data_IF_950444136111
#
_entry.id   IF_950444136111
#
_cell.length_a   1.000
_cell.length_b   1.000
_cell.length_c   1.000
_cell.angle_alpha   90.00
_cell.angle_beta   90.00
_cell.angle_gamma   90.00
#
_symmetry.space_group_name_H-M   'P 1'
#
loop_
_entity.id
_entity.type
_entity.pdbx_description
1 polymer ?
#
# COMPACT_ATOMS: atom_id res chain seq x y z
N UNK A 1 33.70 -7.16 -3.43
CA UNK A 1 32.63 -7.46 -3.86
C UNK A 1 32.19 -8.61 -3.18
N UNK A 2 32.56 -8.94 -1.73
CA UNK A 2 32.25 -10.41 -0.69
C UNK A 2 31.18 -10.53 -1.08
N UNK A 3 29.99 -9.57 -0.97
CA UNK A 3 28.49 -9.39 -1.02
C UNK A 3 27.52 -8.06 -2.06
N UNK A 4 26.14 -9.04 -2.35
CA UNK A 4 25.41 -8.64 -3.15
C UNK A 4 25.12 -6.78 -2.93
N UNK A 5 24.68 -5.96 -4.30
CA UNK A 5 24.41 -4.48 -3.68
C UNK A 5 23.22 -4.57 -2.33
N UNK A 6 23.55 -3.55 -1.85
CA UNK A 6 22.27 -3.14 -0.79
C UNK A 6 21.16 -2.51 -1.78
N UNK A 7 20.19 -2.60 -2.49
CA UNK A 7 19.25 -2.12 -3.32
C UNK A 7 18.42 -1.22 -2.18
N UNK A 8 17.79 0.08 -3.58
CA UNK A 8 17.04 1.13 -2.38
C UNK A 8 18.39 1.87 -1.60
N UNK A 9 19.88 1.81 -1.52
CA UNK A 9 20.51 2.96 -1.07
C UNK A 9 21.23 3.28 -2.45
N UNK A 10 21.84 4.64 -2.25
CA UNK A 10 22.31 5.18 -3.41
C UNK A 10 23.89 4.74 -3.42
N UNK A 11 24.65 4.40 -2.05
CA UNK A 11 25.85 4.43 -1.75
C UNK A 11 25.97 2.45 -1.71
N UNK A 12 25.03 1.63 -1.41
CA UNK A 12 25.40 0.25 -0.97
C UNK A 12 25.52 0.16 0.02
N UNK A 13 24.58 1.01 0.87
CA UNK A 13 24.86 1.47 2.66
C UNK A 13 23.33 0.61 3.14
N UNK A 14 23.63 -0.50 4.41
CA UNK A 14 22.36 -1.20 4.73
C UNK A 14 22.01 0.07 5.64
N UNK A 15 22.84 0.79 6.42
CA UNK A 15 22.51 2.02 7.25
C UNK A 15 21.84 3.37 6.52
N UNK A 16 22.50 3.23 5.45
CA UNK A 16 21.93 4.24 4.33
C UNK A 16 20.16 3.94 3.93
N UNK A 17 20.03 2.61 3.60
CA UNK A 17 18.92 2.29 3.12
C UNK A 17 17.66 2.05 4.51
N UNK A 18 18.60 1.58 5.85
CA UNK A 18 17.60 2.09 6.59
C UNK A 18 17.12 2.92 7.75
N UNK A 19 18.15 4.13 7.54
CA UNK A 19 17.73 5.64 8.09
C UNK A 19 17.87 6.65 7.21
N UNK A 20 17.72 6.47 6.29
CA UNK A 20 17.43 7.19 4.85
C UNK A 20 16.09 7.47 4.43
N UNK A 21 16.18 6.74 3.65
CA UNK A 21 14.77 7.40 2.57
C UNK A 21 14.09 5.87 3.51
N UNK A 22 14.42 4.83 3.94
CA UNK A 22 13.06 3.77 4.65
C UNK A 22 12.80 4.26 5.96
N UNK A 23 13.95 5.29 6.60
CA UNK A 23 13.60 5.65 8.02
C UNK A 23 12.94 7.10 8.10
N UNK A 24 14.08 8.20 8.26
CA UNK A 24 13.88 9.66 8.43
C UNK A 24 13.42 10.00 7.14
N UNK A 25 13.81 9.79 6.10
CA UNK A 25 12.56 10.34 4.97
C UNK A 25 11.05 10.14 4.90
N UNK A 26 10.60 8.92 4.81
CA UNK A 26 9.68 8.35 5.19
C UNK A 26 8.62 9.49 6.04
N UNK A 27 9.04 10.50 7.06
CA UNK A 27 8.52 11.07 8.24
C UNK A 27 8.65 12.36 7.11
N UNK A 28 9.47 13.00 6.51
CA UNK A 28 10.19 14.27 5.95
C UNK A 28 9.07 14.25 4.68
N UNK A 29 9.42 13.24 3.66
CA UNK A 29 8.22 13.34 2.63
C UNK A 29 9.80 13.49 1.67
N UNK A 30 11.62 13.73 2.00
CA UNK A 30 12.30 13.51 1.71
C UNK A 30 13.19 12.06 1.19
N UNK A 31 12.70 11.58 0.31
CA UNK A 31 13.09 9.61 -0.20
C UNK A 31 14.07 9.89 -0.93
N UNK A 32 15.22 10.38 -0.99
CA UNK A 32 16.31 10.08 -2.45
C UNK A 32 15.87 8.62 -3.00
N UNK A 33 16.03 8.64 -3.83
CA UNK A 33 15.72 7.04 -4.50
C UNK A 33 14.67 6.20 -4.54
N UNK A 34 13.32 7.22 -3.73
CA UNK A 34 12.13 6.36 -3.72
C UNK A 34 11.53 6.22 -4.99
N UNK A 35 10.28 5.71 -4.88
CA UNK A 35 9.09 5.91 -5.91
C UNK A 35 8.23 7.04 -5.63
N UNK A 36 7.73 7.51 -7.08
CA UNK A 36 6.71 8.49 -6.97
C UNK A 36 6.67 10.02 -6.73
N UNK A 37 8.38 10.01 -6.57
CA UNK A 37 8.81 11.92 -6.51
C UNK A 37 7.98 12.37 -4.83
N UNK A 38 9.06 12.99 -4.50
CA UNK A 38 9.02 13.86 -3.15
C UNK A 38 7.59 14.42 -2.33
N UNK A 39 6.95 14.42 -1.64
CA UNK A 39 5.63 14.62 -1.02
C UNK A 39 5.59 16.16 -1.15
N UNK A 40 4.65 16.06 -2.12
CA UNK A 40 3.80 17.53 -2.03
C UNK A 40 3.48 18.04 -0.50
N UNK A 41 3.19 19.33 -0.03
CA UNK A 41 3.47 19.79 1.30
C UNK A 41 1.62 19.05 2.26
N UNK A 42 0.75 17.94 1.76
CA UNK A 42 0.03 18.00 2.37
C UNK A 42 -0.16 16.10 2.04
N UNK A 43 1.36 15.54 2.15
CA UNK A 43 1.04 13.85 2.06
C UNK A 43 1.46 13.04 0.53
N UNK A 44 1.92 14.00 0.16
CA UNK A 44 1.86 13.75 -1.63
C UNK A 44 1.05 12.46 -2.37
N UNK A 45 1.76 11.37 -2.78
CA UNK A 45 0.83 10.32 -3.73
C UNK A 45 -0.14 9.16 -2.94
N UNK A 46 0.44 9.10 -1.59
CA UNK A 46 0.42 8.62 -0.56
C UNK A 46 -0.76 8.78 0.71
N UNK A 47 -1.42 9.56 0.22
CA UNK A 47 -2.51 10.32 1.19
C UNK A 47 -2.44 11.20 2.28
N UNK A 48 -3.30 12.03 2.72
CA UNK A 48 -3.67 12.85 3.07
C UNK A 48 -2.39 13.05 4.53
N UNK A 49 -1.90 13.74 5.38
CA UNK A 49 -1.20 13.40 6.64
C UNK A 49 -1.90 14.05 7.65
N UNK A 50 -2.40 13.38 8.83
CA UNK A 50 -2.48 14.21 9.87
C UNK A 50 -2.95 13.26 11.08
N UNK A 51 -2.86 13.99 12.25
CA UNK A 51 -3.46 13.26 13.14
C UNK A 51 -4.73 12.28 13.43
N UNK A 52 -5.65 12.98 12.19
CA UNK A 52 -6.94 11.41 12.10
C UNK A 52 -6.90 10.95 10.70
N UNK A 53 -5.48 10.76 10.15
CA UNK A 53 -4.69 9.84 9.30
C UNK A 53 -5.88 8.62 9.64
N UNK A 54 -5.30 7.92 10.88
CA UNK A 54 -5.70 6.74 11.37
C UNK A 54 -7.53 6.25 10.76
N UNK A 55 -8.40 7.51 10.86
CA UNK A 55 -9.81 7.34 11.09
C UNK A 55 -10.07 7.72 9.40
N UNK A 56 -9.34 7.92 8.83
CA UNK A 56 -9.90 8.76 6.88
C UNK A 56 -10.06 7.74 6.38
N UNK A 57 -10.53 7.64 5.26
CA UNK A 57 -11.16 6.62 4.35
C UNK A 57 -10.49 5.91 3.35
N UNK A 58 -9.04 5.75 3.70
CA UNK A 58 -7.76 4.97 3.73
C UNK A 58 -7.70 3.70 3.99
N UNK A 59 -7.53 4.27 5.36
CA UNK A 59 -6.84 3.47 6.32
C UNK A 59 -7.84 3.46 7.75
N UNK A 60 -8.81 3.89 7.96
CA UNK A 60 -10.00 3.66 8.84
C UNK A 60 -10.14 2.21 8.33
N UNK A 61 -10.57 1.59 7.72
CA UNK A 61 -10.86 0.14 7.57
C UNK A 61 -9.81 -1.11 7.45
N UNK A 62 -8.72 -0.28 7.41
CA UNK A 62 -7.52 -0.85 7.78
C UNK A 62 -7.06 -1.47 9.33
N UNK A 63 -7.00 -0.57 10.25
CA UNK A 63 -6.81 -0.77 11.74
C UNK A 63 -7.58 0.02 12.38
N UNK A 64 -8.55 0.86 12.08
CA UNK A 64 -9.24 1.52 12.47
C UNK A 64 -10.74 1.29 13.53
N UNK A 65 -10.84 -0.19 13.02
CA UNK A 65 -12.18 -0.96 13.63
C UNK A 65 -12.03 -1.06 15.31
N UNK A 66 -11.19 -1.58 15.81
CA UNK A 66 -11.33 -1.48 17.29
C UNK A 66 -10.24 0.03 18.18
N UNK A 67 -9.85 0.67 17.13
CA UNK A 67 -8.85 1.39 17.69
C UNK A 67 -9.86 2.47 18.93
N UNK A 68 -10.40 3.12 18.41
CA UNK A 68 -11.60 4.00 19.28
C UNK A 68 -11.82 3.18 20.71
N UNK A 69 -11.90 2.33 21.06
CA UNK A 69 -12.31 1.14 22.00
C UNK A 69 -11.07 1.00 22.53
N UNK A 70 -9.65 0.74 21.98
CA UNK A 70 -8.56 0.75 22.72
C UNK A 70 -8.25 2.20 23.09
N UNK A 71 -7.92 3.72 22.42
CA UNK A 71 -7.84 4.73 23.60
C UNK A 71 -8.76 5.18 24.75
N UNK A 72 -10.15 4.71 24.71
CA UNK A 72 -11.15 4.90 25.59
C UNK A 72 -10.09 3.56 27.35
N UNK A 73 -9.97 2.69 26.66
CA UNK A 73 -9.98 1.62 27.86
C UNK A 73 -8.21 1.70 28.23
N UNK A 74 -7.16 2.58 27.36
CA UNK A 74 -6.32 2.98 27.56
C UNK A 74 -6.89 4.19 28.69
N UNK A 75 -7.47 5.27 28.67
CA UNK A 75 -7.14 6.41 29.26
C UNK A 75 -8.34 5.78 30.56
N UNK A 76 -8.56 4.83 30.72
CA UNK A 76 -9.56 4.41 31.84
C UNK A 76 -8.68 3.26 32.41
N UNK A 77 -7.77 2.85 31.75
CA UNK A 77 -6.82 1.99 32.31
C UNK A 77 -5.82 2.85 33.31
N UNK A 78 -5.29 3.87 32.58
CA UNK A 78 -3.97 4.76 33.13
C UNK A 78 -4.71 5.92 34.16
N UNK A 79 -6.39 5.72 34.03
CA UNK A 79 -6.48 6.44 35.19
C UNK A 79 -7.19 5.54 36.53
N UNK A 80 -7.44 4.33 36.14
CA UNK A 80 -7.78 3.76 37.14
C UNK A 80 -6.09 3.02 37.67
N UNK A 81 -5.16 2.86 37.32
CA UNK A 81 -3.97 2.46 37.60
C UNK A 81 -3.41 3.98 38.41
N UNK A 82 -3.75 5.20 38.09
CA UNK A 82 -3.15 6.48 38.28
C UNK A 82 -2.18 6.21 39.73
N UNK A 83 -2.72 5.98 40.97
CA UNK A 83 -2.78 6.05 42.05
C UNK A 83 -1.21 4.38 42.61
N UNK A 84 -1.32 3.88 41.28
CA UNK A 84 -0.37 2.71 41.83
C UNK A 84 1.08 3.56 41.21
N UNK A 85 2.01 2.19 41.66
CA UNK A 85 3.63 2.56 41.62
C UNK A 85 4.21 2.58 40.07
N UNK A 86 5.13 2.94 39.57
CA UNK A 86 5.58 3.01 38.21
C UNK A 86 5.70 1.48 37.79
N UNK A 87 6.14 0.91 38.93
CA UNK A 87 6.66 -0.83 38.92
C UNK A 87 5.36 -2.00 38.81
N UNK A 88 4.43 -1.07 39.06
CA UNK A 88 2.96 -1.96 39.16
C UNK A 88 2.60 -2.69 37.77
N UNK A 89 2.52 -3.69 37.25
CA UNK A 89 2.58 -4.55 36.32
C UNK A 89 1.50 -4.44 35.28
N UNK A 90 0.37 -3.95 35.65
CA UNK A 90 -0.86 -3.59 35.04
C UNK A 90 -1.01 -2.09 34.54
N UNK A 91 -0.25 -1.11 35.73
CA UNK A 91 0.17 -0.21 35.21
C UNK A 91 0.82 0.11 34.20
N UNK A 92 2.17 -0.59 34.07
CA UNK A 92 3.53 -0.59 33.35
C UNK A 92 3.19 -1.16 32.05
N UNK A 93 1.75 -2.42 31.80
CA UNK A 93 1.18 -2.71 30.60
C UNK A 93 0.43 -1.68 29.95
N UNK A 94 -0.59 -0.94 30.86
CA UNK A 94 -1.01 0.41 29.53
C UNK A 94 -0.03 1.31 29.72
N UNK A 95 0.89 1.55 30.30
CA UNK A 95 1.89 2.85 29.18
C UNK A 95 2.54 1.88 27.92
N UNK A 96 2.65 0.48 28.52
CA UNK A 96 3.97 0.22 27.12
C UNK A 96 3.32 -0.29 25.96
N UNK A 97 1.86 -0.77 26.23
CA UNK A 97 0.66 -1.04 24.96
C UNK A 97 0.45 0.10 24.59
N UNK A 98 -0.25 1.47 25.88
CA UNK A 98 -0.44 2.71 25.38
C UNK A 98 0.60 3.57 24.40
N UNK A 99 1.76 3.71 24.73
CA UNK A 99 2.74 3.94 24.31
C UNK A 99 3.38 3.68 23.31
N UNK A 100 3.34 2.10 22.89
CA UNK A 100 3.40 1.86 21.17
C UNK A 100 2.44 2.55 20.35
N UNK A 101 0.96 2.04 21.01
CA UNK A 101 -0.02 2.48 20.29
C UNK A 101 -0.42 3.55 19.68
N UNK A 102 0.26 4.44 20.82
CA UNK A 102 -0.03 6.12 20.36
C UNK A 102 1.12 6.34 19.10
N UNK A 103 2.37 6.21 19.75
CA UNK A 103 3.73 6.16 18.83
C UNK A 103 3.47 6.08 17.89
N UNK A 104 3.24 4.56 17.44
CA UNK A 104 3.13 3.88 16.32
C UNK A 104 2.03 4.65 15.50
N UNK A 105 1.14 5.14 15.91
CA UNK A 105 -0.12 5.85 15.10
C UNK A 105 0.09 7.14 14.90
N UNK A 106 0.97 7.79 15.75
CA UNK A 106 1.02 9.34 15.82
C UNK A 106 2.64 9.23 13.82
N UNK A 107 3.31 8.81 14.54
CA UNK A 107 3.72 8.47 12.84
C UNK A 107 3.25 8.00 11.93
N UNK A 108 2.77 7.01 12.27
CA UNK A 108 1.92 6.91 10.91
C UNK A 108 1.02 7.92 10.27
N UNK A 109 0.51 8.87 11.14
CA UNK A 109 -0.35 9.93 10.73
C UNK A 109 0.35 10.85 10.35
N UNK A 110 1.69 11.22 10.74
CA UNK A 110 2.34 12.19 10.07
C UNK A 110 3.38 11.94 9.16
N UNK A 111 3.69 10.62 8.60
CA UNK A 111 4.68 9.96 7.89
C UNK A 111 4.34 10.96 6.34
N UNK A 112 5.04 11.93 5.74
CA UNK A 112 4.64 12.47 4.60
C UNK A 112 5.50 11.56 3.30
N UNK A 113 5.80 10.65 3.30
CA UNK A 113 6.73 9.86 2.64
C UNK A 113 5.85 8.88 2.05
N UNK A 114 6.76 7.22 1.58
CA UNK A 114 5.79 6.21 1.17
C UNK A 114 5.35 5.69 2.41
N UNK A 115 3.15 5.50 2.29
CA UNK A 115 2.92 4.78 3.36
C UNK A 115 2.25 3.97 2.80
N UNK A 116 2.54 2.72 3.20
CA UNK A 116 0.65 1.64 2.52
C UNK A 116 0.07 1.33 3.62
N UNK A 117 -1.24 0.92 3.66
CA UNK A 117 -2.50 0.74 4.46
C UNK A 117 -2.34 -0.27 5.15
N UNK A 118 -1.34 -1.47 4.74
CA UNK A 118 -0.92 -2.78 5.22
C UNK A 118 0.47 -2.50 6.72
N UNK A 119 0.73 -1.21 6.76
CA UNK A 119 1.86 -1.27 7.63
C UNK A 119 1.17 -0.97 8.99
N UNK A 120 -0.49 -0.43 8.84
CA UNK A 120 -1.06 -0.17 10.24
C UNK A 120 -1.54 -1.51 10.91
N UNK A 121 -1.25 -2.95 10.13
CA UNK A 121 -1.02 -3.95 11.34
C UNK A 121 -0.63 -4.34 12.03
N UNK A 122 0.45 -3.50 12.04
CA UNK A 122 1.60 -2.56 13.27
C UNK A 122 0.81 -2.24 14.37
N UNK A 123 -0.36 -1.65 14.60
CA UNK A 123 -0.93 -1.29 15.62
C UNK A 123 -2.18 -2.66 16.65
N UNK A 124 -1.96 -3.51 15.68
CA UNK A 124 -2.93 -4.92 16.32
C UNK A 124 -2.82 -4.78 17.42
N UNK A 125 -0.85 -5.82 17.96
CA UNK A 125 -0.82 -6.53 19.08
C UNK A 125 -1.14 -5.12 20.12
N UNK A 126 -0.82 -4.03 20.42
CA UNK A 126 -1.39 -3.40 21.19
C UNK A 126 -2.70 -3.17 21.32
N UNK A 127 -3.60 -2.71 20.06
CA UNK A 127 -5.02 -2.78 20.56
C UNK A 127 -5.58 -3.87 20.91
N UNK A 128 -5.10 -5.29 20.73
CA UNK A 128 -5.60 -6.37 21.41
C UNK A 128 -5.22 -6.38 22.84
N UNK A 129 -3.52 -5.91 23.39
CA UNK A 129 -3.30 -5.90 24.81
C UNK A 129 -4.45 -5.17 25.52
N UNK A 130 -4.62 -3.69 24.65
CA UNK A 130 -5.30 -2.76 25.32
C UNK A 130 -6.98 -2.97 25.70
N UNK A 131 -7.12 -3.87 24.44
CA UNK A 131 -8.95 -4.23 24.68
C UNK A 131 -9.28 -5.49 25.71
N UNK A 132 -8.29 -6.23 25.74
CA UNK A 132 -7.95 -7.49 26.93
C UNK A 132 -7.33 -6.94 28.39
N UNK A 133 -6.64 -5.94 28.42
CA UNK A 133 -6.63 -5.62 29.91
C UNK A 133 -7.71 -4.78 30.38
N UNK A 134 -8.08 -3.88 29.45
CA UNK A 134 -9.20 -3.05 29.94
C UNK A 134 -10.24 -3.92 29.96
N UNK A 135 -11.10 -4.89 28.79
CA UNK A 135 -11.74 -5.62 29.63
C UNK A 135 -12.21 -6.31 30.83
N UNK A 136 -10.68 -6.99 31.15
CA UNK A 136 -10.52 -7.92 32.02
C UNK A 136 -10.29 -6.61 33.49
N UNK A 137 -9.77 -5.61 33.60
CA UNK A 137 -10.17 -4.53 34.55
C UNK A 137 -11.51 -3.84 34.73
N UNK A 138 -12.34 -3.99 33.91
CA UNK A 138 -13.76 -3.43 34.05
C UNK A 138 -14.51 -4.75 34.43
N UNK A 139 -14.09 -5.58 34.04
CA UNK A 139 -14.50 -6.75 34.39
C UNK A 139 -14.98 -7.20 36.21
N UNK A 140 -13.71 -7.14 36.87
CA UNK A 140 -13.15 -7.14 38.08
C UNK A 140 -14.22 -6.43 38.54
N UNK A 141 -14.25 -4.75 38.35
CA UNK A 141 -15.00 -4.19 39.15
C UNK A 141 -16.25 -3.74 38.14
N UNK A 142 -17.14 -4.52 37.75
CA UNK A 142 -18.41 -4.47 36.84
C UNK A 142 -19.51 -4.32 38.29
N UNK A 143 -19.30 -4.62 39.25
CA UNK A 143 -20.99 -4.09 40.35
C UNK A 143 -20.46 -2.41 40.22
N UNK A 144 -19.39 -1.49 40.42
CA UNK A 144 -19.22 -0.58 40.20
C UNK A 144 -20.48 0.12 39.35
N UNK A 145 -20.72 1.79 38.86
CA UNK A 145 -21.89 2.00 38.23
C UNK A 145 -20.96 2.61 36.94
N UNK A 146 -19.53 3.58 37.11
CA UNK A 146 -18.88 3.66 36.53
C UNK A 146 -18.61 2.44 35.45
N UNK A 147 -18.31 1.39 35.51
CA UNK A 147 -17.55 0.37 34.88
C UNK A 147 -18.50 0.04 34.13
N UNK A 148 -19.98 0.11 34.59
CA UNK A 148 -21.25 -0.50 33.85
C UNK A 148 -21.04 0.13 32.67
N UNK A 149 -21.42 2.09 32.91
CA UNK A 149 -21.33 3.01 31.64
C UNK A 149 -20.11 3.28 31.07
N UNK A 150 -18.62 2.45 31.28
CA UNK A 150 -17.36 2.71 30.57
C UNK A 150 -17.56 1.43 29.55
N UNK A 151 -18.02 0.00 30.00
CA UNK A 151 -18.30 -0.86 29.12
C UNK A 151 -19.16 -0.49 28.06
N UNK A 152 -20.55 0.03 28.29
CA UNK A 152 -21.10 0.24 27.63
C UNK A 152 -21.16 1.62 26.06
N UNK A 153 -20.60 2.43 26.53
CA UNK A 153 -20.67 3.58 26.09
C UNK A 153 -19.31 3.06 25.03
N UNK A 154 -18.37 2.21 25.21
CA UNK A 154 -16.91 1.39 24.41
C UNK A 154 -17.50 0.62 23.31
N UNK A 155 -18.55 -0.06 23.72
CA UNK A 155 -19.30 -1.34 23.01
C UNK A 155 -20.12 -0.11 21.76
N UNK A 156 -20.85 0.90 22.76
CA UNK A 156 -21.72 2.13 21.63
C UNK A 156 -20.61 2.33 20.38
N UNK A 157 -19.28 2.97 20.79
CA UNK A 157 -18.66 3.90 20.31
C UNK A 157 -18.31 3.12 19.35
N UNK A 158 -17.81 1.57 19.67
CA UNK A 158 -17.11 0.69 18.29
C UNK A 158 -18.27 0.31 17.59
N UNK A 159 -19.70 0.06 17.99
CA UNK A 159 -20.53 -0.02 17.14
C UNK A 159 -20.87 0.78 15.93
N UNK A 160 -21.16 2.25 16.55
CA UNK A 160 -21.19 3.52 15.71
C UNK A 160 -19.67 3.44 14.96
N UNK A 161 -18.51 3.23 15.03
CA UNK A 161 -17.24 3.62 14.20
C UNK A 161 -17.41 2.44 13.33
N UNK A 162 -17.69 1.17 13.60
CA UNK A 162 -17.81 0.16 12.78
C UNK A 162 -18.94 0.67 11.67
N UNK A 163 -20.07 1.01 11.83
CA UNK A 163 -20.62 1.50 10.94
C UNK A 163 -20.81 2.51 10.06
N UNK A 164 -19.86 3.76 10.76
CA UNK A 164 -19.07 4.49 9.37
C UNK A 164 -18.36 3.61 8.43
N UNK A 165 -16.97 2.89 9.46
CA UNK A 165 -16.65 1.90 8.18
C UNK A 165 -17.11 0.62 7.31
N UNK A 166 -18.15 0.56 7.68
CA UNK A 166 -18.95 -0.31 7.04
C UNK A 166 -19.84 0.33 5.71
N UNK A 167 -20.03 1.62 6.31
CA UNK A 167 -20.68 2.66 5.02
C UNK A 167 -19.77 3.18 4.51
N UNK A 168 -18.83 3.27 4.23
CA UNK A 168 -17.61 3.13 2.96
C UNK A 168 -17.63 1.98 1.88
N UNK A 169 -17.73 0.72 2.46
CA UNK A 169 -18.15 0.05 1.44
C UNK A 169 -19.70 -0.16 1.25
N UNK A 170 -20.41 0.67 0.76
CA UNK A 170 -21.47 0.72 0.70
C UNK A 170 -22.50 -0.13 -0.21
N UNK A 171 -21.66 -1.47 -0.90
CA UNK A 171 -22.10 -2.09 -1.94
C UNK A 171 -21.81 -3.69 -1.43
N UNK A 172 -21.18 -3.82 -0.14
CA UNK A 172 -20.67 -5.07 0.81
C UNK A 172 -21.49 -5.23 2.19
N UNK A 173 -22.34 -5.93 1.84
CA UNK A 173 -23.25 -6.49 2.91
C UNK A 173 -23.46 -5.35 3.40
N UNK A 174 -24.80 -4.42 2.76
CA UNK A 174 -25.30 -3.14 3.66
C UNK A 174 -25.99 -3.19 4.29
N UNK A 175 -26.42 -4.21 4.74
CA UNK A 175 -27.12 -4.36 5.87
C UNK A 175 -26.64 -4.54 7.50
N UNK A 176 -25.21 -4.91 6.92
CA UNK A 176 -24.45 -5.18 8.20
C UNK A 176 -23.69 -3.76 9.25
N UNK A 177 -23.79 -2.75 8.52
CA UNK A 177 -23.26 -1.48 9.14
C UNK A 177 -24.69 -1.35 9.89
N UNK A 178 -26.35 -1.36 9.86
CA UNK A 178 -27.19 -1.31 10.80
C UNK A 178 -27.47 -2.91 11.78
N UNK A 179 -27.07 -3.58 11.28
CA UNK A 179 -27.03 -4.85 12.22
C UNK A 179 -26.48 -4.48 13.41
N UNK A 180 -25.13 -4.11 13.16
CA UNK A 180 -24.08 -3.52 14.18
C UNK A 180 -24.41 -2.43 14.85
N UNK A 181 -24.46 -1.34 14.59
CA UNK A 181 -25.02 -0.58 15.32
C UNK A 181 -26.44 -0.79 16.17
N UNK A 182 -27.42 -1.17 15.40
CA UNK A 182 -28.32 -1.16 16.28
C UNK A 182 -28.38 -2.70 17.50
N UNK A 183 -27.45 -3.39 17.14
CA UNK A 183 -27.04 -4.46 17.85
C UNK A 183 -26.32 -3.81 19.00
N UNK A 184 -25.04 -2.87 18.85
CA UNK A 184 -23.98 -2.25 19.47
C UNK A 184 -25.06 -1.62 20.50
N UNK A 185 -25.97 -0.82 20.23
CA UNK A 185 -26.61 0.18 20.89
C UNK A 185 -27.70 -0.81 21.95
N UNK A 186 -28.29 -1.73 21.53
CA UNK A 186 -29.47 -2.73 22.11
C UNK A 186 -28.51 -3.50 23.06
N UNK A 187 -27.24 -3.99 23.21
CA UNK A 187 -26.13 -5.04 23.90
C UNK A 187 -25.81 -3.50 25.02
N UNK A 188 -25.35 -2.08 24.72
CA UNK A 188 -25.44 -1.40 25.48
C UNK A 188 -26.08 -0.78 26.89
N UNK A 189 -27.41 -0.96 26.06
CA UNK A 189 -28.38 -0.44 27.12
C UNK A 189 -29.02 -1.51 27.92
N UNK A 190 -28.76 -3.21 27.40
CA UNK A 190 -28.70 -4.27 28.03
C UNK A 190 -27.63 -3.95 29.35
N UNK A 191 -26.51 -3.79 29.21
CA UNK A 191 -25.16 -3.86 29.86
C UNK A 191 -25.66 -2.72 30.97
N UNK A 192 -26.34 -1.78 30.73
CA UNK A 192 -26.79 -0.29 31.64
C UNK A 192 -27.40 -1.04 32.53
N UNK A 193 -28.88 -2.11 32.18
CA UNK A 193 -29.87 -2.83 32.89
C UNK A 193 -29.22 -4.19 33.27
N UNK A 194 -28.33 -4.85 33.29
CA UNK A 194 -27.80 -5.52 33.82
C UNK A 194 -27.84 -6.14 35.44
N UNK A 195 -28.27 -5.30 36.16
CA UNK A 195 -28.71 -5.58 37.49
C UNK A 195 -29.53 -5.63 37.55
N UNK A 196 -30.57 -5.96 36.75
CA UNK A 196 -32.14 -6.50 36.95
C UNK A 196 -31.79 -8.03 36.40
N UNK A 197 -31.17 -8.53 36.20
CA UNK A 197 -31.20 -9.28 35.41
C UNK A 197 -30.19 -10.64 36.10
N UNK A 198 -30.57 -12.02 36.09
CA UNK A 198 -29.88 -13.20 36.87
C UNK A 198 -28.41 -12.97 35.66
N UNK A 199 -27.25 -13.91 36.76
CA UNK A 199 -25.94 -14.20 35.99
C UNK A 199 -25.78 -14.53 34.80
N UNK A 200 -26.54 -15.59 34.23
CA UNK A 200 -26.42 -15.62 33.09
C UNK A 200 -27.25 -15.46 31.74
N UNK A 201 -27.72 -13.94 32.03
CA UNK A 201 -28.34 -13.14 30.75
C UNK A 201 -27.24 -12.29 30.92
N UNK A 202 -26.24 -11.72 31.88
CA UNK A 202 -25.23 -10.65 31.91
C UNK A 202 -24.21 -11.56 31.27
N UNK A 203 -23.64 -12.47 31.41
CA UNK A 203 -22.93 -13.64 30.24
C UNK A 203 -23.19 -13.69 28.97
N UNK A 204 -24.63 -13.85 28.55
CA UNK A 204 -24.82 -13.79 27.14
C UNK A 204 -24.92 -12.64 26.64
N UNK A 205 -25.02 -11.17 27.44
CA UNK A 205 -25.35 -9.51 27.21
C UNK A 205 -23.74 -9.53 26.91
N UNK A 206 -22.82 -9.76 27.71
CA UNK A 206 -21.15 -9.57 27.40
C UNK A 206 -20.73 -10.44 25.92
N UNK A 207 -21.36 -12.04 25.41
CA UNK A 207 -20.65 -12.63 24.53
C UNK A 207 -22.06 -12.15 23.70
N UNK A 208 -22.93 -11.47 23.62
CA UNK A 208 -23.57 -10.67 22.22
C UNK A 208 -22.42 -9.78 22.31
N UNK A 209 -22.32 -8.85 22.78
CA UNK A 209 -21.76 -7.76 22.78
C UNK A 209 -19.87 -7.54 22.16
N UNK A 210 -19.42 -9.28 22.45
CA UNK A 210 -18.19 -9.25 21.61
C UNK A 210 -18.59 -9.86 20.05
N UNK A 211 -19.08 -10.28 19.71
CA UNK A 211 -19.95 -10.59 18.76
C UNK A 211 -19.82 -9.49 17.78
N UNK A 212 -20.71 -8.66 18.26
CA UNK A 212 -20.89 -7.62 17.53
C UNK A 212 -20.01 -6.47 17.35
N UNK A 213 -19.29 -6.75 18.10
CA UNK A 213 -17.93 -5.60 18.10
C UNK A 213 -17.26 -6.40 17.33
N UNK A 214 -17.20 -7.57 17.01
CA UNK A 214 -16.01 -8.60 15.90
C UNK A 214 -16.39 -8.38 14.64
N UNK A 215 -17.54 -8.12 14.78
CA UNK A 215 -18.84 -8.20 13.15
C UNK A 215 -18.13 -8.10 11.73
N UNK A 216 -17.64 -6.64 12.12
CA UNK A 216 -17.46 -5.88 10.97
C UNK A 216 -15.60 -6.23 10.64
N UNK A 217 -14.64 -5.92 11.58
CA UNK A 217 -13.51 -6.26 11.23
C UNK A 217 -13.66 -7.86 10.64
N UNK A 218 -14.43 -9.26 11.54
CA UNK A 218 -14.06 -10.06 11.16
C UNK A 218 -14.99 -10.46 9.23
N UNK A 219 -15.62 -9.78 9.39
CA UNK A 219 -16.19 -10.06 7.62
C UNK A 219 -15.30 -9.22 6.68
N UNK A 220 -14.62 -7.97 7.07
CA UNK A 220 -13.52 -7.96 6.68
C UNK A 220 -12.16 -8.64 6.20
N UNK A 221 -11.97 -9.29 7.25
CA UNK A 221 -10.82 -10.63 7.45
C UNK A 221 -11.58 -11.21 6.47
N UNK A 222 -12.30 -12.20 6.48
CA UNK A 222 -13.34 -13.35 5.50
C UNK A 222 -13.14 -12.82 4.21
N UNK A 223 -13.60 -11.46 3.85
CA UNK A 223 -12.89 -11.02 2.15
C UNK A 223 -11.87 -11.15 1.91
N UNK A 224 -11.50 -10.78 2.67
CA UNK A 224 -9.73 -10.48 2.68
C UNK A 224 -9.14 -11.79 2.40
N UNK A 225 -9.34 -13.21 3.09
CA UNK A 225 -9.08 -14.00 3.02
C UNK A 225 -9.24 -14.95 1.78
N UNK A 226 -10.79 -14.30 1.88
CA UNK A 226 -11.22 -15.11 0.50
C UNK A 226 -10.99 -14.56 -0.67
N UNK A 227 -10.45 -13.68 -1.05
CA UNK A 227 -9.95 -12.82 -2.36
C UNK A 227 -8.76 -13.23 -2.50
N UNK A 228 -8.39 -13.40 -4.02
CA UNK A 228 -7.05 -13.30 -4.76
C UNK A 228 -6.83 -12.10 -5.07
N UNK A 229 -5.45 -11.69 -4.80
CA UNK A 229 -4.60 -10.29 -4.67
C UNK A 229 -3.74 -10.77 -5.66
N UNK A 230 -3.47 -8.91 -7.00
CA UNK A 230 -2.47 -9.40 -7.76
C UNK A 230 -1.86 -7.83 -7.26
N UNK A 231 -0.40 -7.77 -7.58
CA UNK A 231 0.14 -6.54 -8.23
C UNK A 231 1.03 -6.96 -6.45
N UNK A 232 1.45 -5.32 -5.92
CA UNK A 232 2.42 -5.51 -4.86
C UNK A 232 1.94 -4.77 -4.08
N UNK A 233 0.35 -4.61 -3.44
CA UNK A 233 -0.15 -3.81 -2.80
C UNK A 233 -1.44 -4.75 -2.37
N UNK A 234 -1.60 -4.66 -1.05
CA UNK A 234 -2.29 -5.80 -0.67
C UNK A 234 -3.29 -5.29 0.29
N UNK A 235 -4.97 -5.01 0.65
CA UNK A 235 -5.73 -3.47 1.15
C UNK A 235 -6.74 -4.92 1.85
N UNK A 236 -7.00 -4.95 2.71
CA UNK A 236 -8.34 -5.28 3.55
C UNK A 236 -9.51 -5.18 3.15
N UNK A 237 -10.53 -5.83 3.54
CA UNK A 237 -11.66 -5.95 2.78
C UNK A 237 -12.34 -5.37 1.39
N UNK A 238 -13.53 -5.03 0.83
CA UNK A 238 -13.96 -4.87 -0.02
C UNK A 238 -13.42 -3.20 -0.57
N UNK A 239 -13.32 -3.38 -1.90
CA UNK A 239 -13.34 -2.10 -2.64
C UNK A 239 -14.10 -0.67 -1.81
N UNK A 240 -13.57 -0.02 -1.44
CA UNK A 240 -14.56 1.32 -0.55
C UNK A 240 -14.50 1.89 -2.08
N UNK A 241 -15.84 2.64 -1.98
CA UNK A 241 -16.51 3.62 -3.39
C UNK A 241 -15.55 4.76 -3.73
N UNK A 242 -14.71 5.59 -2.23
CA UNK A 242 -13.98 6.87 -2.37
C UNK A 242 -12.67 6.55 -1.61
N UNK A 243 -11.93 5.24 -1.67
CA UNK A 243 -10.62 5.32 -1.02
C UNK A 243 -9.95 5.13 -2.85
N UNK A 244 -9.60 6.30 -2.75
CA UNK A 244 -8.21 6.66 -3.78
C UNK A 244 -7.01 6.00 -3.13
N UNK A 245 -6.84 4.34 -3.23
CA UNK A 245 -5.64 3.90 -3.08
C UNK A 245 -4.15 4.31 -3.54
N UNK A 246 -3.81 3.93 -2.78
CA UNK A 246 -2.05 4.59 -3.10
C UNK A 246 -1.87 3.87 -4.49
N UNK A 247 -0.75 4.76 -5.14
CA UNK A 247 -0.68 4.23 -6.44
C UNK A 247 0.06 3.23 -6.86
N UNK A 248 -0.87 2.02 -7.14
CA UNK A 248 -0.62 0.59 -7.36
C UNK A 248 -1.83 0.09 -6.46
N UNK A 249 -2.77 0.16 -5.85
CA UNK A 249 -4.39 -0.46 -5.71
C UNK A 249 -5.26 -0.23 -7.16
N UNK A 250 -5.08 -1.76 -7.79
CA UNK A 250 -6.13 -1.91 -8.13
C UNK A 250 -7.48 -2.22 -7.51
N UNK A 251 -8.42 -1.72 -7.64
CA UNK A 251 -9.80 -2.31 -7.09
C UNK A 251 -9.88 -4.14 -7.54
N UNK A 252 -9.82 -5.20 -6.44
CA UNK A 252 -10.17 -6.42 -6.76
C UNK A 252 -11.59 -6.24 -7.62
N UNK A 253 -11.81 -6.58 -8.82
CA UNK A 253 -13.25 -6.79 -9.36
C UNK A 253 -13.05 -5.63 -10.95
N UNK A 254 -12.38 -5.00 -10.77
CA UNK A 254 -12.35 -3.65 -12.03
C UNK A 254 -11.91 -4.45 -13.13
N UNK A 255 -11.87 -5.57 -13.89
CA UNK A 255 -11.64 -6.16 -15.46
C UNK A 255 -13.03 -6.41 -15.71
N UNK A 256 -14.11 -5.49 -16.01
CA UNK A 256 -15.49 -5.56 -16.36
C UNK A 256 -15.03 -4.98 -18.18
N UNK A 257 -14.85 -5.78 -18.97
CA UNK A 257 -14.64 -5.52 -20.41
C UNK A 257 -15.75 -4.14 -20.39
N UNK A 258 -15.48 -2.88 -20.71
CA UNK A 258 -16.24 -1.80 -21.63
C UNK A 258 -15.64 -1.88 -23.00
N UNK A 259 -15.76 -2.62 -23.28
CA UNK A 259 -15.83 -2.97 -25.47
C UNK A 259 -16.91 -2.36 -25.59
N UNK A 260 -16.22 -1.11 -26.56
CA UNK A 260 -16.81 0.29 -27.40
C UNK A 260 -18.48 -0.54 -27.48
N UNK A 261 -19.31 0.51 -26.98
CA UNK A 261 -20.61 0.32 -27.97
C UNK A 261 -20.76 2.20 -27.50
N UNK A 262 -20.86 3.30 -27.98
CA UNK A 262 -21.02 4.67 -28.53
C UNK A 262 -22.28 4.12 -29.52
N UNK A 263 -23.58 4.52 -29.09
CA UNK A 263 -24.27 4.74 -29.93
C UNK A 263 -24.66 6.42 -30.20
N UNK A 264 -24.61 6.43 -31.36
CA UNK A 264 -25.51 7.97 -31.96
C UNK A 264 -24.86 9.26 -31.18
N UNK A 265 -24.64 10.06 -32.40
CA UNK A 265 -24.45 11.54 -32.15
C UNK A 265 -25.45 12.71 -31.63
N UNK A 266 -24.30 13.35 -30.91
CA UNK A 266 -25.35 14.69 -30.99
C UNK A 266 -24.36 15.51 -30.16
N UNK A 267 -24.24 16.72 -31.57
CA UNK A 267 -23.30 17.83 -31.14
C UNK A 267 -23.99 18.99 -30.15
N UNK A 268 -24.02 19.49 -29.34
CA UNK A 268 -23.90 20.88 -28.40
C UNK A 268 -22.97 21.62 -28.51
N UNK A 269 -22.87 22.19 -29.12
CA UNK A 269 -21.89 24.11 -28.32
C UNK A 269 -22.74 24.37 -27.32
N UNK A 270 -21.39 25.00 -25.99
CA UNK A 270 -21.16 26.52 -25.72
C UNK A 270 -20.78 26.57 -24.65
N UNK A 271 -19.46 27.13 -24.42
CA UNK A 271 -19.41 28.29 -23.38
C UNK A 271 -19.51 27.56 -21.95
N UNK A 272 -18.16 28.00 -21.31
CA UNK A 272 -17.78 28.99 -20.53
C UNK A 272 -16.62 29.29 -20.55
N UNK A 273 -15.28 30.29 -20.57
CA UNK A 273 -14.40 31.03 -19.95
C UNK A 273 -13.97 30.79 -18.86
N UNK A 274 -13.38 30.23 -18.50
CA UNK A 274 -12.01 31.01 -16.96
C UNK A 274 -10.51 30.97 -17.42
N UNK A 275 -10.01 32.32 -17.58
CA UNK A 275 -8.69 32.08 -17.89
C UNK A 275 -7.91 32.59 -16.68
N UNK A 276 -6.69 31.94 -16.43
CA UNK A 276 -5.37 32.95 -15.81
C UNK A 276 -4.32 32.17 -15.29
N UNK A 277 -3.20 32.47 -15.54
CA UNK A 277 -2.37 32.78 -17.16
C UNK A 277 -0.94 31.56 -17.31
N UNK A 278 -0.57 31.59 -18.29
CA UNK A 278 0.72 30.69 -19.00
C UNK A 278 2.33 31.95 -18.01
N UNK A 279 3.25 31.35 -17.87
CA UNK A 279 4.24 32.04 -18.03
C UNK A 279 5.38 30.71 -18.03
N UNK A 280 6.04 30.77 -19.05
CA UNK A 280 8.07 29.92 -18.95
C UNK A 280 7.96 28.77 -19.83
N UNK A 281 8.46 29.30 -21.53
CA UNK A 281 8.80 28.68 -22.84
C UNK A 281 9.97 27.86 -22.21
N UNK A 282 9.74 26.41 -23.27
CA UNK A 282 10.86 26.08 -23.86
C UNK A 282 10.43 25.20 -25.08
N UNK A 283 10.60 25.54 -26.03
CA UNK A 283 10.67 25.18 -27.37
C UNK A 283 10.56 23.56 -27.95
N UNK A 284 10.21 22.83 -28.41
CA UNK A 284 10.11 21.72 -29.01
C UNK A 284 10.17 21.59 -30.19
N UNK A 285 10.77 20.92 -32.07
CA UNK A 285 10.87 21.51 -32.88
C UNK A 285 9.61 20.51 -33.30
N UNK A 286 8.69 21.25 -34.25
CA UNK A 286 7.83 20.22 -35.34
C UNK A 286 7.92 19.13 -35.96
N UNK A 287 7.88 18.11 -35.96
CA UNK A 287 7.91 16.69 -36.94
C UNK A 287 7.73 15.34 -36.11
N UNK A 288 6.49 14.50 -36.03
CA UNK A 288 6.55 13.51 -35.79
C UNK A 288 4.97 12.93 -35.86
N UNK A 289 3.90 12.67 -36.48
CA UNK A 289 2.98 12.49 -36.89
C UNK A 289 2.48 11.47 -35.62
N UNK A 290 1.62 11.76 -34.71
CA UNK A 290 0.74 10.99 -33.67
C UNK A 290 0.53 9.75 -34.49
N UNK A 291 0.88 8.74 -34.58
CA UNK A 291 0.34 7.58 -34.77
C UNK A 291 -0.81 6.78 -33.33
N UNK A 292 -1.33 7.24 -33.34
CA UNK A 292 -2.24 5.97 -32.49
C UNK A 292 -2.28 4.65 -32.23
N UNK A 293 -1.04 3.96 -31.61
CA UNK A 293 -0.95 2.29 -31.60
C UNK A 293 -0.89 2.19 -30.12
N UNK A 294 -2.23 1.46 -29.99
CA UNK A 294 -2.39 0.47 -27.88
C UNK A 294 -1.06 -0.22 -28.14
N UNK A 295 -0.34 0.72 -26.99
CA UNK A 295 0.63 0.67 -26.36
C UNK A 295 0.35 -0.67 -25.54
N UNK A 296 0.91 -1.81 -25.95
CA UNK A 296 1.26 -2.78 -24.97
C UNK A 296 2.18 -2.34 -24.00
N UNK A 297 1.68 -1.58 -23.16
CA UNK A 297 2.39 -0.55 -21.93
C UNK A 297 3.52 -1.22 -21.19
N UNK A 298 4.67 -0.56 -20.67
CA UNK A 298 5.33 -0.72 -19.76
C UNK A 298 4.34 -0.99 -18.60
N UNK A 299 4.51 -1.68 -17.42
CA UNK A 299 4.14 -2.00 -16.31
C UNK A 299 4.37 -0.77 -15.22
N UNK A 300 3.06 -0.74 -14.88
CA UNK A 300 2.87 0.90 -14.13
C UNK A 300 3.73 0.68 -12.80
N UNK A 301 4.41 1.31 -12.00
CA UNK A 301 5.06 1.97 -11.24
C UNK A 301 4.84 0.11 -9.71
N UNK A 302 4.00 -0.10 -9.70
CA UNK A 302 3.00 -1.17 -8.83
C UNK A 302 2.67 -2.33 -9.04
N UNK A 303 2.81 -2.34 -11.12
CA UNK A 303 2.07 -3.10 -11.60
C UNK A 303 2.72 -4.03 -12.44
N UNK A 304 2.78 -5.47 -11.86
CA UNK A 304 3.91 -6.21 -12.62
C UNK A 304 3.38 -6.15 -14.30
N UNK A 305 4.52 -6.24 -15.45
CA UNK A 305 4.25 -6.52 -16.50
C UNK A 305 3.90 -7.98 -16.97
N UNK A 306 2.87 -8.09 -18.11
CA UNK A 306 2.39 -9.22 -18.53
C UNK A 306 2.72 -8.91 -19.85
N UNK A 307 3.91 -10.07 -20.23
CA UNK A 307 4.61 -9.82 -21.76
C UNK A 307 3.45 -10.91 -22.93
N UNK A 308 2.82 -10.10 -23.79
CA UNK A 308 2.25 -11.06 -24.82
C UNK A 308 3.09 -12.72 -25.31
N UNK A 309 2.49 -13.09 -25.78
CA UNK A 309 2.67 -14.38 -26.22
C UNK A 309 3.93 -14.24 -27.40
N UNK A 310 4.05 -13.29 -28.10
CA UNK A 310 4.77 -13.13 -29.56
C UNK A 310 6.19 -12.55 -28.67
N UNK A 311 6.37 -11.66 -27.64
CA UNK A 311 7.36 -11.48 -26.74
C UNK A 311 8.18 -12.88 -25.73
N UNK A 312 6.68 -14.10 -25.16
CA UNK A 312 7.48 -14.91 -25.05
C UNK A 312 7.75 -15.77 -25.83
N UNK A 313 7.86 -15.92 -26.79
CA UNK A 313 8.23 -16.93 -27.81
C UNK A 313 9.83 -16.45 -28.21
N UNK A 314 9.86 -15.00 -28.63
CA UNK A 314 11.36 -15.02 -28.78
C UNK A 314 12.19 -14.84 -27.51
N UNK A 315 11.91 -14.36 -26.37
CA UNK A 315 12.32 -14.30 -25.37
C UNK A 315 12.79 -15.74 -24.81
N UNK A 316 12.30 -16.60 -25.06
CA UNK A 316 12.21 -18.32 -24.56
C UNK A 316 13.39 -18.83 -25.59
N UNK A 317 13.42 -18.55 -26.90
CA UNK A 317 14.15 -19.06 -27.92
C UNK A 317 15.88 -19.02 -27.23
N UNK A 318 16.50 -20.44 -27.59
CA UNK A 318 17.88 -20.42 -26.32
C UNK A 318 17.74 -19.93 -25.59
N UNK A 319 16.61 -19.79 -24.60
CA UNK A 319 17.02 -19.02 -23.39
C UNK A 319 18.38 -19.74 -22.32
N UNK A 320 18.58 -21.38 -22.59
CA UNK A 320 19.31 -21.93 -21.41
C UNK A 320 20.75 -21.84 -21.76
N UNK A 321 20.82 -20.73 -23.41
CA UNK A 321 22.19 -20.63 -23.54
C UNK A 321 22.66 -19.25 -23.02
N UNK A 322 22.13 -18.40 -22.20
CA UNK A 322 22.33 -17.22 -21.81
C UNK A 322 21.63 -17.03 -19.46
N UNK A 323 22.73 -16.62 -19.04
CA UNK A 323 22.61 -16.31 -17.96
C UNK A 323 21.31 -15.44 -17.26
N UNK A 324 21.01 -14.17 -18.62
CA UNK A 324 19.73 -13.77 -18.84
C UNK A 324 19.24 -13.38 -19.60
N UNK A 325 18.03 -14.20 -19.53
CA UNK A 325 17.54 -13.79 -20.92
C UNK A 325 16.93 -12.86 -21.26
N UNK A 326 16.26 -11.81 -20.27
CA UNK A 326 16.42 -10.03 -20.37
C UNK A 326 17.15 -9.01 -19.75
N UNK A 327 17.64 -8.51 -20.12
CA UNK A 327 18.11 -7.48 -19.17
C UNK A 327 16.21 -5.91 -19.36
N UNK A 328 16.23 -5.32 -17.97
CA UNK A 328 15.20 -4.39 -18.40
C UNK A 328 15.61 -3.53 -17.01
N UNK A 329 15.10 -2.12 -16.98
CA UNK A 329 15.48 -1.14 -15.83
C UNK A 329 14.35 -0.84 -14.97
N UNK A 330 14.45 -1.29 -13.84
CA UNK A 330 13.46 -1.71 -12.72
C UNK A 330 13.30 -2.64 -12.53
N UNK A 331 13.42 -3.44 -11.43
CA UNK A 331 13.04 -4.57 -10.76
C UNK A 331 11.59 -4.86 -11.16
N UNK A 332 10.49 -4.04 -10.92
CA UNK A 332 9.27 -3.95 -10.94
C UNK A 332 8.64 -4.87 -12.71
N UNK A 333 9.30 -4.20 -13.21
CA UNK A 333 9.49 -4.55 -15.02
C UNK A 333 10.08 -5.89 -15.40
N UNK A 334 10.95 -6.20 -14.29
CA UNK A 334 12.04 -7.25 -14.62
C UNK A 334 10.69 -8.76 -14.44
N UNK A 335 9.95 -8.38 -12.64
CA UNK A 335 9.46 -9.55 -12.03
C UNK A 335 8.69 -9.94 -13.00
N UNK A 336 7.51 -9.28 -13.92
CA UNK A 336 6.30 -9.38 -14.91
C UNK A 336 7.08 -10.58 -15.31
N UNK A 337 8.09 -10.02 -16.74
CA UNK A 337 9.06 -11.12 -17.48
C UNK A 337 8.95 -12.21 -16.72
N UNK A 338 9.81 -12.18 -15.77
CA UNK A 338 10.90 -13.28 -14.89
C UNK A 338 9.60 -14.73 -14.81
N UNK A 339 8.31 -13.48 -14.15
CA UNK A 339 7.23 -14.63 -13.65
C UNK A 339 6.62 -15.18 -15.15
N UNK A 340 6.46 -14.71 -15.70
CA UNK A 340 5.98 -15.09 -17.39
C UNK A 340 7.05 -16.37 -17.89
N UNK A 341 8.21 -15.87 -17.77
CA UNK A 341 9.14 -16.40 -18.58
C UNK A 341 9.91 -17.91 -17.77
N UNK A 342 9.72 -17.60 -16.64
CA UNK A 342 9.99 -19.12 -15.87
C UNK A 342 11.88 -18.58 -15.68
N UNK A 343 12.46 -18.10 -16.18
CA UNK A 343 13.98 -17.66 -16.36
C UNK A 343 14.27 -16.30 -15.90
N UNK A 344 15.55 -16.39 -15.42
CA UNK A 344 16.52 -15.25 -14.84
C UNK A 344 16.14 -14.11 -15.97
N UNK A 345 15.91 -12.73 -15.16
CA UNK A 345 15.56 -11.27 -15.83
C UNK A 345 16.34 -10.69 -14.73
N UNK A 346 17.07 -9.75 -15.78
CA UNK A 346 17.87 -8.99 -14.86
C UNK A 346 17.69 -7.63 -14.92
N UNK A 347 17.61 -7.04 -13.35
CA UNK A 347 16.67 -5.83 -13.06
C UNK A 347 17.79 -4.93 -12.67
N UNK A 348 18.09 -3.69 -13.62
CA UNK A 348 19.44 -2.31 -13.80
C UNK A 348 18.54 -2.04 -12.43
N UNK A 349 19.09 -1.25 -12.24
CA UNK A 349 19.30 -0.49 -11.21
C UNK A 349 18.39 -0.08 -9.80
N UNK A 350 17.88 -1.51 -9.27
CA UNK A 350 17.37 -2.02 -8.26
C UNK A 350 15.65 -1.71 -8.62
N UNK A 351 14.83 -1.67 -7.45
CA UNK A 351 13.37 -1.63 -7.58
C UNK A 351 12.80 -0.51 -8.96
N UNK A 352 13.65 0.76 -8.97
CA UNK A 352 13.08 1.72 -9.56
C UNK A 352 14.15 2.18 -11.01
N UNK A 353 15.04 1.79 -10.69
CA UNK A 353 16.42 2.16 -12.05
C UNK A 353 17.56 3.16 -11.02
N UNK A 354 17.35 3.69 -9.80
CA UNK A 354 18.32 4.48 -9.22
C UNK A 354 19.31 3.81 -8.73
N UNK A 355 19.60 2.57 -8.77
CA UNK A 355 20.74 1.97 -7.68
C UNK A 355 21.70 2.10 -9.25
N UNK A 356 22.92 2.02 -8.46
CA UNK A 356 23.95 1.84 -9.25
C UNK A 356 24.24 0.36 -9.22
N UNK A 357 24.02 -0.56 -9.69
CA UNK A 357 24.12 -1.52 -10.29
C UNK A 357 23.22 -2.52 -11.08
N UNK A 358 23.81 -3.30 -12.12
CA UNK A 358 25.23 -3.06 -12.56
C UNK A 358 25.92 -1.96 -12.99
N UNK A 359 27.14 -1.51 -12.67
CA UNK A 359 27.50 -0.50 -13.55
C UNK A 359 27.97 -0.47 -15.39
N UNK A 360 28.02 0.46 -15.54
CA UNK A 360 27.94 0.23 -17.54
C UNK A 360 29.07 -0.68 -17.59
N UNK A 361 30.27 -0.93 -16.76
CA UNK A 361 31.44 -1.65 -17.34
C UNK A 361 30.90 -3.14 -17.40
N UNK A 362 30.60 -3.09 -15.77
CA UNK A 362 30.47 -4.78 -15.50
C UNK A 362 28.69 -5.04 -17.09
N UNK A 363 28.19 -4.28 -16.78
CA UNK A 363 27.18 -4.79 -18.53
C UNK A 363 27.61 -5.23 -19.15
N UNK A 364 28.56 -4.01 -19.79
CA UNK A 364 29.06 -4.27 -21.30
C UNK A 364 29.97 -5.94 -21.11
N UNK A 365 30.76 -6.09 -20.02
CA UNK A 365 31.55 -7.17 -19.80
C UNK A 365 30.44 -8.30 -19.70
N UNK A 366 29.36 -8.15 -19.27
CA UNK A 366 28.21 -9.67 -19.33
C UNK A 366 27.76 -9.62 -20.97
N UNK A 367 27.36 -8.58 -21.34
CA UNK A 367 27.31 -8.72 -22.86
C UNK A 367 28.31 -9.33 -23.83
N UNK A 368 29.75 -8.60 -23.86
CA UNK A 368 30.55 -9.31 -24.28
C UNK A 368 30.90 -10.92 -23.98
N UNK A 369 30.61 -11.35 -22.69
CA UNK A 369 31.12 -12.42 -22.89
C UNK A 369 29.69 -13.14 -22.57
N UNK A 370 28.33 -12.47 -23.67
CA UNK A 370 27.73 -13.46 -23.88
C UNK A 370 26.40 -13.85 -22.47
N UNK A 371 26.52 -13.80 -21.61
CA UNK A 371 25.70 -14.07 -20.77
C UNK A 371 24.22 -13.25 -20.39
N UNK A 372 23.98 -11.67 -21.37
CA UNK A 372 22.47 -11.28 -21.54
C UNK A 372 21.90 -11.58 -22.92
N UNK A 373 20.89 -11.86 -23.03
CA UNK A 373 20.58 -11.78 -24.60
C UNK A 373 20.03 -10.91 -25.28
N UNK A 374 18.93 -10.67 -24.51
CA UNK A 374 18.09 -9.05 -24.79
C UNK A 374 18.11 -8.01 -23.94
N UNK A 375 17.84 -6.90 -24.25
CA UNK A 375 17.97 -5.67 -23.66
C UNK A 375 16.07 -5.28 -24.07
N UNK A 376 15.17 -4.78 -22.85
CA UNK A 376 13.73 -4.37 -23.06
C UNK A 376 13.84 -2.79 -23.27
N UNK A 377 14.31 -2.52 -24.66
CA UNK A 377 13.71 -0.93 -24.67
C UNK A 377 12.21 0.10 -23.98
N UNK A 378 12.61 0.91 -24.12
CA UNK A 378 11.47 1.86 -23.82
C UNK A 378 11.41 2.19 -22.30
N UNK A 379 12.13 3.92 -21.77
CA UNK A 379 12.20 4.04 -20.71
C UNK A 379 11.49 3.52 -19.26
N UNK A 380 12.47 3.37 -18.52
CA UNK A 380 11.94 2.74 -16.60
C UNK A 380 11.61 4.10 -16.58
N UNK A 381 11.09 4.25 -15.22
CA UNK A 381 10.50 5.35 -14.70
C UNK A 381 11.84 6.07 -14.37
N UNK A 382 11.28 7.88 -15.15
CA UNK A 382 12.65 8.62 -14.33
C UNK A 382 12.61 8.28 -12.73
N UNK A 383 13.61 8.08 -12.24
CA UNK A 383 14.04 7.52 -10.77
C UNK A 383 14.54 9.00 -10.26
N UNK A 384 14.00 9.52 -8.80
CA UNK A 384 14.59 10.47 -8.11
C UNK A 384 15.47 10.03 -7.03
N UNK A 385 16.83 9.73 -7.87
CA UNK A 385 17.77 9.25 -7.46
C UNK A 385 19.52 9.47 -7.95
N UNK A 386 20.41 9.22 -7.01
CA UNK A 386 21.34 9.95 -7.28
C UNK A 386 22.36 9.21 -8.27
N UNK A 387 22.18 8.36 -8.80
CA UNK A 387 23.02 6.81 -10.11
C UNK A 387 22.15 7.33 -11.31
N UNK A 388 22.91 7.69 -12.30
CA UNK A 388 22.56 7.97 -13.84
C UNK A 388 22.86 6.55 -14.78
N UNK A 389 23.51 5.38 -13.83
CA UNK A 389 23.92 4.15 -14.75
C UNK A 389 22.78 3.20 -15.47
N UNK A 390 21.67 3.16 -15.15
CA UNK A 390 20.70 2.76 -16.04
C UNK A 390 20.39 3.89 -17.51
N UNK A 391 20.53 4.80 -17.02
CA UNK A 391 20.57 5.54 -18.27
C UNK A 391 21.11 5.31 -19.16
N UNK A 392 22.55 5.48 -18.41
CA UNK A 392 24.24 5.21 -19.47
C UNK A 392 24.15 3.47 -20.12
N UNK A 393 23.36 2.80 -19.48
CA UNK A 393 23.42 1.90 -20.33
C UNK A 393 22.44 1.34 -21.32
N UNK A 394 21.10 1.87 -21.10
CA UNK A 394 19.98 2.13 -21.58
C UNK A 394 20.71 3.04 -23.04
N UNK A 395 21.38 3.88 -23.04
CA UNK A 395 22.09 4.88 -24.50
C UNK A 395 23.22 3.96 -24.57
N UNK A 396 24.11 3.61 -23.92
CA UNK A 396 24.98 2.47 -24.81
C UNK A 396 24.29 1.25 -25.80
N UNK A 397 23.44 0.77 -25.16
CA UNK A 397 22.72 -0.84 -25.76
C UNK A 397 21.78 0.31 -26.69
N UNK A 398 21.03 1.10 -27.36
CA UNK A 398 20.86 1.61 -28.44
C UNK A 398 21.73 2.64 -28.93
N UNK A 399 22.89 2.82 -28.80
CA UNK A 399 23.57 3.50 -29.84
C UNK A 399 24.72 1.90 -30.03
N UNK A 400 24.99 0.97 -29.93
CA UNK A 400 25.16 -0.19 -30.00
C UNK A 400 24.57 -1.42 -31.07
N UNK A 401 23.37 -1.56 -30.23
CA UNK A 401 22.83 -2.34 -30.82
C UNK A 401 21.64 -1.87 -31.85
N UNK A 402 20.80 -3.00 -32.33
CA UNK A 402 19.45 -2.99 -33.23
C UNK A 402 17.98 -2.96 -32.46
N UNK A 403 17.48 -1.50 -32.59
CA UNK A 403 16.40 -1.89 -32.17
C UNK A 403 15.16 -3.09 -32.86
N UNK A 404 14.87 -4.07 -32.40
CA UNK A 404 13.58 -4.74 -33.16
C UNK A 404 11.85 -4.46 -32.42
N UNK A 405 11.18 -4.47 -32.85
CA UNK A 405 9.73 -4.17 -32.40
C UNK A 405 9.18 -5.72 -32.43
N UNK A 406 9.19 -5.87 -30.83
CA UNK A 406 8.38 -7.46 -31.08
C UNK A 406 7.42 -6.89 -29.89
N UNK A 407 6.14 -7.44 -30.43
CA UNK A 407 5.04 -7.39 -29.78
C UNK A 407 4.81 -6.14 -29.24
N UNK A 408 5.05 -4.92 -30.30
CA UNK A 408 4.33 -3.31 -29.82
C UNK A 408 5.59 -2.61 -28.90
N UNK A 409 6.86 -3.86 -28.42
CA UNK A 409 7.54 -2.88 -27.71
C UNK A 409 9.12 -3.34 -28.32
N UNK A 410 9.94 -2.10 -27.94
CA UNK A 410 11.34 -2.09 -28.56
C UNK A 410 12.01 -3.05 -28.16
N UNK A 411 12.97 -4.12 -28.44
CA UNK A 411 13.77 -5.48 -27.73
C UNK A 411 14.93 -5.42 -28.59
N UNK A 412 16.34 -5.33 -27.59
CA UNK A 412 17.53 -5.24 -28.62
C UNK A 412 18.40 -6.25 -28.43
N UNK A 413 18.61 -7.18 -29.38
CA UNK A 413 19.49 -8.34 -29.49
C UNK A 413 20.81 -8.50 -29.12
N UNK A 414 20.98 -8.76 -27.99
CA UNK A 414 22.58 -8.11 -27.30
C UNK A 414 24.03 -9.43 -28.07
N UNK A 415 23.15 -10.39 -28.53
CA UNK A 415 24.13 -11.63 -29.21
C UNK A 415 24.42 -11.31 -31.04
N UNK A 416 23.56 -10.72 -31.61
CA UNK A 416 23.76 -10.06 -32.69
C UNK A 416 24.88 -8.73 -32.47
N UNK A 417 25.83 -9.61 -32.98
CA UNK A 417 27.55 -8.64 -33.35
C UNK A 417 27.48 -6.93 -33.12
N UNK A 418 27.91 -6.26 -32.14
CA UNK A 418 27.80 -4.87 -32.03
C UNK A 418 28.08 -3.89 -33.06
N UNK A 419 27.35 -3.44 -33.50
CA UNK A 419 27.59 -2.60 -34.54
C UNK A 419 28.45 -1.41 -34.83
#
# INVERSE_FOLDING_TARGET
GSRPYIGGSQGNSVLELALGYNGLGRLTGDEVGSVGGGGGANGGRWGETGILRMFNDSYGGQASWLLPAALILLAVGLWATRRRKRTDPLRAGFVLWGGWLLTTALVFSLMQGIIHEYYTVALAPAIGALIGAGAVLLWRVRRLPWARVVTAVTLAVTGWWAYVLLGRATTFLPWLRWTVLIGALAVACAMLASRLVPRWTQRTVALAGLVIALAGPAAFGFQTAATAYGGAIVTAGPASANGRGGPGGTPPGGLQRQAGQNPDGAVRPDGSTSQTPLSGAGQAPPGGAAMGGQRGGAGGLLTATTPNEQLKTVLSADADRYTWVLATVGANNAAGYQLALQRPVMAIGGFNGSDDAPSLAQFQQWVGEGKVHYFLGGGGFQANGGSNVSRQIAAWVAANFQAQTVGGIALYDLTAGAQ
#
